data_IF_416603073428
#
_entry.id   IF_416603073428
#
_cell.length_a   1.000
_cell.length_b   1.000
_cell.length_c   1.000
_cell.angle_alpha   90.00
_cell.angle_beta   90.00
_cell.angle_gamma   90.00
#
_symmetry.space_group_name_H-M   'P 1'
#
loop_
_entity.id
_entity.type
_entity.pdbx_description
1 polymer ?
#
# COMPACT_ATOMS: atom_id res chain seq x y z
N UNK A 1 -18.34 -19.29 1.78
CA UNK A 1 -17.22 -18.65 0.91
C UNK A 1 -16.03 -19.02 1.22
N UNK A 2 -15.01 -19.44 0.76
CA UNK A 2 -14.02 -20.36 1.41
C UNK A 2 -12.76 -19.68 1.81
N UNK A 3 -11.97 -20.25 2.71
CA UNK A 3 -11.16 -19.57 3.53
C UNK A 3 -9.82 -19.04 3.19
N UNK A 4 -9.82 -18.22 1.96
CA UNK A 4 -9.26 -17.70 1.22
C UNK A 4 -8.56 -16.88 1.94
N UNK A 5 -7.34 -16.02 2.17
CA UNK A 5 -7.07 -15.02 2.72
C UNK A 5 -7.00 -14.15 1.77
N UNK A 6 -6.69 -12.83 2.11
CA UNK A 6 -6.67 -11.44 1.44
C UNK A 6 -5.50 -11.21 1.67
N UNK A 7 -5.11 -10.34 -0.06
CA UNK A 7 -3.40 -9.85 0.12
C UNK A 7 -4.03 -8.03 -0.30
N UNK A 8 -3.00 -7.35 0.56
CA UNK A 8 -3.00 -5.98 0.58
C UNK A 8 -1.44 -5.66 0.38
N UNK A 9 -1.84 -5.02 -0.64
CA UNK A 9 0.03 -4.46 -1.32
C UNK A 9 -0.37 -2.92 -1.43
N UNK A 10 -0.08 -2.47 -0.63
CA UNK A 10 -0.23 -0.46 -0.34
C UNK A 10 1.28 0.39 -0.85
N UNK A 11 0.94 0.86 -1.66
CA UNK A 11 2.10 1.84 -2.32
C UNK A 11 1.58 3.38 -1.78
N UNK A 12 2.59 4.41 -2.59
CA UNK A 12 2.48 5.99 -2.10
C UNK A 12 1.42 6.33 -3.11
N UNK A 13 0.97 5.70 -4.45
CA UNK A 13 0.02 5.60 -5.64
C UNK A 13 -0.82 5.25 -5.78
N UNK A 14 -0.75 3.41 -5.76
CA UNK A 14 -1.20 2.67 -6.15
C UNK A 14 -1.64 1.62 -4.44
N UNK A 15 -3.04 1.11 -4.47
CA UNK A 15 -3.21 0.07 -3.39
C UNK A 15 -3.83 -0.60 -4.44
N UNK A 16 -3.72 -2.37 -3.75
CA UNK A 16 -3.77 -3.34 -4.95
C UNK A 16 -4.43 -4.29 -3.65
N UNK A 17 -5.66 -4.80 -4.25
CA UNK A 17 -6.06 -6.29 -3.18
C UNK A 17 -6.43 -7.47 -4.19
N UNK A 18 -6.90 -8.60 -3.16
CA UNK A 18 -7.79 -9.38 -3.57
C UNK A 18 -7.36 -10.65 -3.01
N UNK A 19 -8.69 -11.28 -2.66
CA UNK A 19 -8.24 -13.26 -2.35
C UNK A 19 -7.36 -14.08 -3.30
N UNK A 20 -6.49 -14.78 -1.97
CA UNK A 20 -5.23 -15.53 -2.62
C UNK A 20 -5.78 -16.51 -3.22
N UNK A 21 -6.15 -16.24 -4.33
CA UNK A 21 -6.60 -17.44 -5.44
C UNK A 21 -5.42 -17.44 -6.44
N UNK A 22 -4.90 -19.23 -6.60
CA UNK A 22 -4.05 -19.13 -7.43
C UNK A 22 -4.47 -18.55 -8.99
N UNK A 23 -3.35 -18.38 -9.60
CA UNK A 23 -3.18 -18.11 -10.98
C UNK A 23 -4.66 -16.80 -11.02
N UNK A 24 -5.09 -15.77 -10.16
CA UNK A 24 -5.60 -14.63 -11.03
C UNK A 24 -4.62 -13.56 -10.07
N UNK A 25 -4.77 -12.19 -10.99
CA UNK A 25 -4.39 -11.03 -10.82
C UNK A 25 -5.04 -10.44 -9.63
N UNK A 26 -4.12 -9.14 -8.90
CA UNK A 26 -5.18 -8.46 -7.96
C UNK A 26 -6.46 -7.95 -8.38
N UNK A 27 -8.04 -7.96 -8.48
CA UNK A 27 -8.86 -7.65 -9.00
C UNK A 27 -9.50 -6.31 -8.58
N UNK A 28 -8.97 -5.71 -7.15
CA UNK A 28 -8.88 -3.96 -7.01
C UNK A 28 -7.25 -3.61 -6.75
N UNK A 29 -7.65 -3.16 -8.06
CA UNK A 29 -6.30 -1.54 -7.97
C UNK A 29 -6.64 -0.17 -7.89
N UNK A 30 -6.29 0.35 -7.12
CA UNK A 30 -7.03 2.18 -6.67
C UNK A 30 -6.22 3.00 -6.42
N UNK A 31 -6.24 4.09 -7.27
CA UNK A 31 -5.56 5.17 -6.42
C UNK A 31 -5.08 5.00 -4.70
N UNK A 32 -3.91 5.19 -3.93
CA UNK A 32 -4.12 5.65 -2.53
C UNK A 32 -4.22 6.38 -2.13
N UNK A 33 -5.34 7.37 -2.28
CA UNK A 33 -5.82 8.63 -2.12
C UNK A 33 -7.19 8.53 -1.28
N UNK A 34 -7.83 9.16 -0.43
CA UNK A 34 -8.80 9.49 0.13
C UNK A 34 -9.20 10.78 -0.20
N UNK A 35 -10.51 11.48 -0.20
CA UNK A 35 -10.92 12.50 -0.47
C UNK A 35 -11.38 13.07 0.73
N UNK A 36 -11.04 14.33 0.83
CA UNK A 36 -10.94 15.17 2.18
C UNK A 36 -11.86 16.03 2.33
N UNK A 37 -13.18 15.68 2.99
CA UNK A 37 -14.21 16.93 2.68
C UNK A 37 -13.46 18.02 3.96
N UNK A 38 -13.82 19.16 2.74
CA UNK A 38 -13.41 20.58 3.06
C UNK A 38 -14.30 20.85 4.60
N UNK A 39 -13.73 20.88 5.42
CA UNK A 39 -15.26 21.32 6.78
C UNK A 39 -16.62 21.98 6.26
N UNK A 40 -17.77 21.67 6.60
CA UNK A 40 -18.23 22.74 6.74
C UNK A 40 -18.73 24.02 5.86
N UNK A 41 -18.98 23.79 4.52
CA UNK A 41 -19.49 25.21 3.70
C UNK A 41 -20.75 24.93 3.72
N UNK A 42 -21.89 25.00 4.46
CA UNK A 42 -23.31 25.23 4.48
C UNK A 42 -23.40 26.29 3.67
N UNK A 43 -23.24 26.37 1.79
CA UNK A 43 -23.07 27.14 1.04
C UNK A 43 -22.08 27.33 0.03
N UNK A 44 -21.59 25.92 -0.23
CA UNK A 44 -21.01 25.11 -1.52
C UNK A 44 -21.66 25.90 -2.78
N UNK A 45 -21.78 27.66 -2.82
CA UNK A 45 -22.04 27.87 -4.39
C UNK A 45 -20.92 27.61 -4.89
N UNK A 46 -20.49 27.35 -6.11
CA UNK A 46 -19.52 27.03 -7.22
C UNK A 46 -18.49 25.92 -6.71
N UNK A 47 -18.18 24.81 -7.39
CA UNK A 47 -17.18 24.41 -8.30
C UNK A 47 -15.94 23.84 -7.20
N UNK A 48 -15.39 23.80 -5.80
CA UNK A 48 -14.74 23.44 -4.98
C UNK A 48 -13.96 22.37 -5.85
N UNK A 49 -12.72 22.40 -6.14
CA UNK A 49 -12.23 21.14 -6.21
C UNK A 49 -12.05 20.18 -5.11
N UNK A 50 -12.81 18.76 -5.62
CA UNK A 50 -12.37 17.78 -4.43
C UNK A 50 -10.69 17.55 -4.36
N UNK A 51 -10.45 17.79 -3.12
CA UNK A 51 -9.07 17.57 -2.88
C UNK A 51 -8.67 16.22 -2.14
N UNK A 52 -8.05 15.35 -2.82
CA UNK A 52 -7.60 14.53 -1.93
C UNK A 52 -6.11 14.26 -1.81
N UNK A 53 -5.86 13.45 -0.75
CA UNK A 53 -4.80 13.22 -0.53
C UNK A 53 -3.98 11.53 0.12
N UNK A 54 -3.12 11.84 -0.61
CA UNK A 54 -2.68 9.73 -0.04
C UNK A 54 -2.16 9.57 1.52
N UNK A 55 -2.44 8.83 1.98
CA UNK A 55 -1.91 8.57 3.20
C UNK A 55 -0.47 7.53 3.78
N UNK A 56 -0.27 7.74 2.33
CA UNK A 56 1.18 7.06 2.18
C UNK A 56 1.94 7.36 1.55
N UNK A 57 2.99 8.33 1.66
CA UNK A 57 4.12 9.02 1.01
C UNK A 57 5.75 8.74 1.25
N UNK A 58 5.96 8.31 -0.05
CA UNK A 58 7.06 7.54 -0.22
C UNK A 58 7.32 5.93 0.35
N UNK A 59 6.41 5.20 0.42
CA UNK A 59 5.70 4.32 0.97
C UNK A 59 5.83 4.03 2.67
N UNK A 60 6.01 5.44 3.25
CA UNK A 60 5.58 5.79 5.18
C UNK A 60 4.18 6.06 5.54
N UNK A 61 3.47 5.57 6.11
CA UNK A 61 2.06 6.35 6.58
C UNK A 61 2.51 7.17 6.98
N UNK A 62 1.59 8.42 6.50
CA UNK A 62 1.29 9.62 7.10
C UNK A 62 0.21 9.38 8.22
N UNK A 63 -1.06 9.17 7.33
CA UNK A 63 -2.39 9.25 8.00
C UNK A 63 -3.05 7.93 8.63
N UNK A 64 -2.97 7.82 9.51
CA UNK A 64 -3.42 6.50 9.88
C UNK A 64 -5.24 6.25 9.71
N UNK A 65 -5.71 7.29 10.18
CA UNK A 65 -7.19 7.11 9.86
C UNK A 65 -7.42 7.27 8.34
N UNK A 66 -6.85 7.83 7.23
CA UNK A 66 -7.26 7.65 5.77
C UNK A 66 -6.41 6.87 5.70
N UNK A 67 -5.95 5.95 6.47
CA UNK A 67 -5.30 4.66 6.20
C UNK A 67 -6.46 3.29 5.92
N UNK A 68 -7.02 3.49 7.22
CA UNK A 68 -7.99 2.78 7.79
C UNK A 68 -9.24 2.91 6.72
N UNK A 69 -9.51 4.43 6.60
CA UNK A 69 -10.74 4.75 5.48
C UNK A 69 -10.38 4.05 4.64
N UNK A 70 -9.27 4.08 3.54
CA UNK A 70 -8.77 3.42 2.54
C UNK A 70 -8.89 1.77 2.61
N UNK A 71 -8.52 1.39 3.52
CA UNK A 71 -8.67 -0.62 3.70
C UNK A 71 -10.08 -0.65 4.18
N UNK A 72 -11.28 0.13 5.11
CA UNK A 72 -12.86 -0.13 4.71
C UNK A 72 -12.99 -0.04 3.38
N UNK A 73 -12.79 0.94 2.76
CA UNK A 73 -13.07 1.17 0.65
C UNK A 73 -12.87 -0.32 0.24
N UNK A 74 -11.59 -0.54 0.41
CA UNK A 74 -11.17 -1.43 -0.63
C UNK A 74 -11.95 -3.26 0.42
N UNK A 75 -11.72 -3.43 1.56
CA UNK A 75 -11.75 -4.44 2.24
C UNK A 75 -13.65 -4.98 1.79
N UNK A 76 -14.66 -4.32 2.17
CA UNK A 76 -16.17 -4.23 2.79
C UNK A 76 -16.66 -3.50 1.03
N UNK A 77 -15.92 -2.60 0.56
CA UNK A 77 -16.78 -1.69 -0.46
C UNK A 77 -16.25 -2.50 -1.80
N UNK A 78 -15.13 -2.60 -1.99
CA UNK A 78 -14.94 -3.60 -3.48
C UNK A 78 -14.34 -4.89 -3.06
N UNK A 79 -13.75 -5.26 -2.33
CA UNK A 79 -13.71 -6.64 -2.13
C UNK A 79 -14.78 -7.49 -1.65
N UNK A 80 -16.26 -6.76 -0.93
CA UNK A 80 -17.36 -7.36 -0.41
C UNK A 80 -17.13 -8.43 0.30
N UNK A 81 -15.86 -8.04 1.11
CA UNK A 81 -15.97 -9.09 2.81
C UNK A 81 -16.74 -8.45 3.77
N UNK A 82 -17.86 -9.90 3.89
CA UNK A 82 -18.29 -9.86 4.73
C UNK A 82 -18.27 -9.18 6.53
N UNK A 83 -18.47 -7.81 6.49
CA UNK A 83 -18.56 -7.62 8.19
C UNK A 83 -18.35 -8.59 9.45
N UNK A 84 -17.47 -8.45 10.08
CA UNK A 84 -17.60 -9.48 11.09
C UNK A 84 -17.32 -10.86 11.40
N UNK A 85 -16.91 -11.29 9.34
CA UNK A 85 -16.03 -12.45 9.26
C UNK A 85 -14.73 -12.71 9.53
N UNK A 86 -14.45 -13.78 10.37
CA UNK A 86 -13.28 -14.56 10.69
C UNK A 86 -12.56 -14.85 8.88
N UNK A 87 -11.06 -13.88 8.83
CA UNK A 87 -10.54 -13.99 7.94
C UNK A 87 -9.13 -13.70 7.90
N UNK A 88 -8.66 -14.34 7.29
CA UNK A 88 -6.98 -13.99 7.22
C UNK A 88 -6.26 -12.82 6.07
N UNK A 89 -5.47 -11.94 6.74
CA UNK A 89 -4.65 -11.15 5.63
C UNK A 89 -3.38 -11.34 5.70
N UNK A 90 -2.90 -11.28 4.32
CA UNK A 90 -1.56 -10.80 4.40
C UNK A 90 -1.08 -9.47 3.77
N UNK A 91 -0.18 -8.77 4.66
CA UNK A 91 -0.21 -7.14 4.48
C UNK A 91 1.26 -7.38 3.53
N UNK A 92 1.15 -6.25 2.23
CA UNK A 92 2.65 -6.44 1.47
C UNK A 92 3.36 -5.03 2.07
N UNK A 93 3.98 -5.38 2.95
CA UNK A 93 4.94 -3.80 3.61
C UNK A 93 6.25 -3.26 2.95
N UNK A 94 5.97 -2.39 2.83
CA UNK A 94 7.23 -2.02 2.63
C UNK A 94 8.68 -2.21 3.03
N UNK A 95 10.04 -2.07 2.47
CA UNK A 95 11.20 -1.89 3.31
C UNK A 95 11.71 -1.04 4.50
N UNK A 96 12.18 -1.29 4.99
CA UNK A 96 12.40 -0.04 6.27
C UNK A 96 11.05 0.51 7.39
N UNK A 97 10.27 -0.15 7.04
CA UNK A 97 9.25 0.27 7.79
C UNK A 97 9.24 0.14 9.27
N UNK A 98 9.41 0.84 10.88
CA UNK A 98 9.60 1.28 11.39
C UNK A 98 8.55 0.39 12.09
N UNK A 99 9.04 -1.05 13.26
CA UNK A 99 8.23 -1.59 14.54
C UNK A 99 7.38 -0.55 14.91
N UNK A 100 7.20 0.47 15.26
CA UNK A 100 6.31 1.30 15.52
C UNK A 100 5.09 1.00 14.62
N UNK A 101 5.42 1.48 13.45
CA UNK A 101 4.24 1.48 12.31
C UNK A 101 3.72 0.03 12.03
N UNK A 102 4.69 -0.84 12.53
CA UNK A 102 4.04 -2.44 12.17
C UNK A 102 2.97 -2.75 13.14
N UNK A 103 3.36 -2.23 14.29
CA UNK A 103 2.64 -2.49 15.50
C UNK A 103 1.15 -2.02 15.30
N UNK A 104 1.48 -0.13 14.99
CA UNK A 104 0.19 -0.22 14.52
C UNK A 104 -1.08 -0.39 13.76
N UNK A 105 0.01 -0.99 12.57
CA UNK A 105 -0.68 -2.00 11.64
C UNK A 105 -1.21 -3.17 11.94
N UNK A 106 -0.36 -4.02 12.94
CA UNK A 106 -1.21 -5.40 13.23
C UNK A 106 -2.45 -4.76 14.19
N UNK A 107 -2.25 -3.72 15.18
CA UNK A 107 -3.62 -3.38 15.67
C UNK A 107 -4.79 -2.70 15.72
N UNK A 108 -4.81 -2.30 14.14
CA UNK A 108 -5.90 -1.90 13.24
C UNK A 108 -6.45 -3.06 12.99
N UNK A 109 -5.61 -4.17 12.25
CA UNK A 109 -6.11 -5.03 11.11
C UNK A 109 -7.13 -5.88 12.60
N UNK A 110 -6.33 -6.25 14.30
CA UNK A 110 -7.27 -7.02 15.15
C UNK A 110 -7.91 -6.29 15.38
N UNK A 111 -8.27 -5.33 15.84
CA UNK A 111 -8.92 -4.77 16.59
C UNK A 111 -10.17 -3.90 15.94
N UNK A 112 -9.85 -3.20 14.88
CA UNK A 112 -10.83 -2.52 13.62
C UNK A 112 -11.66 -3.38 12.84
N UNK A 113 -10.70 -4.16 12.17
CA UNK A 113 -11.10 -5.12 11.09
C UNK A 113 -11.69 -6.37 11.32
N UNK A 114 -11.39 -7.05 12.72
CA UNK A 114 -11.67 -8.24 13.32
C UNK A 114 -10.98 -9.61 12.47
N UNK A 115 -9.71 -9.63 12.14
CA UNK A 115 -8.94 -10.53 11.22
C UNK A 115 -8.65 -11.34 12.20
N UNK A 116 -8.83 -13.09 11.87
CA UNK A 116 -8.42 -13.75 12.83
C UNK A 116 -7.13 -14.57 12.19
N UNK A 117 -6.24 -13.89 11.60
CA UNK A 117 -4.81 -14.40 10.64
C UNK A 117 -4.10 -13.14 10.43
N UNK A 118 -3.17 -12.78 10.99
CA UNK A 118 -2.03 -11.56 9.98
C UNK A 118 -0.65 -12.17 9.67
N UNK A 119 -0.45 -12.03 8.23
CA UNK A 119 0.84 -12.05 8.18
C UNK A 119 1.85 -10.86 7.78
N UNK A 120 2.72 -10.20 7.84
CA UNK A 120 3.48 -8.75 7.57
C UNK A 120 4.72 -9.28 6.45
N UNK A 121 4.60 -9.15 5.15
CA UNK A 121 5.67 -9.60 4.74
C UNK A 121 6.14 -8.58 3.61
N UNK A 122 7.58 -8.29 3.84
CA UNK A 122 8.41 -7.49 2.94
C UNK A 122 8.17 -7.47 1.60
N UNK A 123 7.73 -6.33 0.71
CA UNK A 123 7.44 -6.37 -0.63
C UNK A 123 8.82 -6.90 -1.28
N UNK A 124 10.12 -6.85 -1.23
CA UNK A 124 11.29 -7.18 -1.67
C UNK A 124 11.42 -8.95 -1.92
N UNK A 125 10.99 -9.50 -0.44
CA UNK A 125 10.84 -10.70 -0.58
C UNK A 125 9.33 -11.72 -1.91
N UNK A 126 8.28 -10.68 -1.27
CA UNK A 126 7.03 -10.94 -2.37
C UNK A 126 7.62 -11.44 -3.48
N UNK A 127 8.09 -10.24 -3.92
CA UNK A 127 8.60 -9.89 -5.59
C UNK A 127 9.62 -10.77 -6.02
N UNK A 128 10.19 -11.61 -4.83
CA UNK A 128 11.26 -12.59 -5.40
C UNK A 128 10.56 -14.07 -5.35
N UNK A 129 9.26 -13.96 -4.53
CA UNK A 129 8.72 -15.58 -4.48
C UNK A 129 7.86 -15.32 -5.97
N UNK A 130 7.06 -14.15 -6.69
CA UNK A 130 6.34 -14.20 -8.07
C UNK A 130 7.15 -14.55 -9.30
N UNK A 131 8.73 -14.40 -8.77
CA UNK A 131 9.50 -15.20 -10.08
C UNK A 131 10.17 -16.49 -9.65
N UNK A 132 9.51 -17.05 -8.51
CA UNK A 132 9.72 -18.75 -7.92
C UNK A 132 11.54 -18.52 -7.67
N UNK A 133 11.89 -17.35 -7.37
CA UNK A 133 13.26 -17.43 -6.75
C UNK A 133 13.20 -17.07 -5.64
N UNK A 134 14.01 -17.56 -3.97
CA UNK A 134 14.46 -17.31 -3.00
C UNK A 134 15.47 -17.00 -2.75
N UNK A 135 16.38 -16.18 -3.47
CA UNK A 135 17.90 -15.55 -3.66
C UNK A 135 17.93 -14.78 -4.56
N UNK A 136 18.21 -13.73 -4.66
CA UNK A 136 18.49 -12.77 -5.71
C UNK A 136 18.66 -10.89 -5.45
N UNK A 137 18.66 -9.71 -6.09
CA UNK A 137 18.31 -8.85 -5.67
C UNK A 137 17.02 -7.65 -5.97
N UNK A 138 15.98 -7.41 -5.29
CA UNK A 138 15.29 -6.88 -6.00
C UNK A 138 15.52 -5.40 -5.95
N UNK A 139 15.18 -4.70 -7.24
CA UNK A 139 15.42 -3.13 -7.51
C UNK A 139 13.25 -2.72 -7.68
N UNK A 140 13.02 -2.30 -6.46
CA UNK A 140 11.91 -1.96 -6.85
C UNK A 140 11.70 0.17 -6.80
N UNK A 141 11.81 -0.11 -8.74
CA UNK A 141 11.31 1.57 -8.80
C UNK A 141 10.09 2.37 -8.40
N UNK A 142 9.42 3.03 -7.51
CA UNK A 142 8.34 2.84 -7.09
C UNK A 142 7.64 4.18 -7.40
N UNK A 143 6.48 4.99 -7.30
CA UNK A 143 6.02 6.27 -7.18
C UNK A 143 6.94 7.24 -6.53
N UNK A 144 7.04 6.93 -5.30
CA UNK A 144 7.62 7.87 -4.34
C UNK A 144 9.13 7.85 -3.81
N UNK A 145 9.71 6.41 -4.32
CA UNK A 145 11.21 5.89 -3.77
C UNK A 145 11.11 4.46 -4.97
N UNK A 146 12.75 4.65 -4.53
CA UNK A 146 13.16 3.49 -5.43
C UNK A 146 14.00 2.41 -4.06
N UNK A 147 13.69 1.40 -4.14
CA UNK A 147 14.64 0.29 -3.06
C UNK A 147 15.30 -0.66 -3.66
N UNK A 148 16.36 -0.81 -2.83
CA UNK A 148 17.44 -1.78 -3.87
C UNK A 148 17.77 -2.84 -2.30
N UNK A 149 17.05 -4.00 -2.90
CA UNK A 149 17.09 -4.84 -1.54
C UNK A 149 17.71 -6.52 -2.31
N UNK A 150 18.74 -6.88 -1.72
CA UNK A 150 19.05 -7.80 -1.92
C UNK A 150 18.44 -8.82 -0.96
N UNK A 151 18.26 -10.06 -1.66
CA UNK A 151 17.00 -11.11 -0.47
C UNK A 151 17.78 -12.50 -0.86
N UNK A 152 18.20 -12.98 0.05
CA UNK A 152 18.69 -14.14 0.49
C UNK A 152 18.33 -15.67 1.19
N UNK A 153 17.82 -16.60 0.45
CA UNK A 153 17.02 -17.47 1.27
C UNK A 153 15.47 -17.00 1.85
N UNK A 154 14.71 -15.93 1.43
CA UNK A 154 13.09 -15.78 1.66
C UNK A 154 13.48 -14.30 3.11
N UNK A 155 14.72 -13.76 3.05
CA UNK A 155 14.75 -12.63 3.76
C UNK A 155 15.71 -11.91 2.99
N UNK A 156 15.53 -10.63 3.66
CA UNK A 156 15.98 -9.50 3.17
C UNK A 156 17.04 -8.89 3.82
N UNK A 157 18.80 -8.87 3.34
CA UNK A 157 20.13 -8.40 3.79
C UNK A 157 19.62 -6.72 4.30
N UNK A 158 19.55 -6.33 5.67
CA UNK A 158 18.59 -5.36 5.95
C UNK A 158 19.87 -4.35 5.57
N UNK A 159 20.72 -4.52 6.00
CA UNK A 159 22.12 -3.60 6.23
C UNK A 159 22.80 -3.08 4.74
N UNK A 160 22.54 -4.41 4.02
CA UNK A 160 22.90 -4.13 2.00
C UNK A 160 21.72 -2.99 1.76
N UNK A 161 20.79 -3.44 1.92
CA UNK A 161 19.34 -2.43 1.67
C UNK A 161 20.20 -0.59 1.10
N UNK A 162 19.56 -0.52 0.04
CA UNK A 162 19.57 1.25 0.13
C UNK A 162 17.77 1.64 -0.48
N UNK A 163 17.68 3.03 -0.33
CA UNK A 163 16.55 3.89 -0.30
C UNK A 163 16.71 4.55 -1.44
N UNK A 164 16.23 5.20 -2.63
CA UNK A 164 16.64 6.43 -3.37
C UNK A 164 15.33 7.31 -2.60
N UNK A 165 15.12 8.66 -2.66
CA UNK A 165 13.79 9.51 -2.86
C UNK A 165 13.81 9.69 -4.34
N UNK A 166 13.59 8.73 -4.93
CA UNK A 166 13.61 9.22 -6.55
C UNK A 166 12.95 8.19 -6.79
N UNK A 167 11.57 8.39 -8.01
CA UNK A 167 10.65 7.57 -8.10
C UNK A 167 9.70 8.23 -9.49
N UNK A 168 8.85 7.76 -9.17
CA UNK A 168 7.79 8.33 -10.77
C UNK A 168 7.60 9.55 -10.19
N UNK A 169 7.12 10.07 -9.40
CA UNK A 169 6.89 11.81 -8.69
C UNK A 169 8.05 12.89 -9.25
N UNK A 170 8.93 11.98 -9.20
CA UNK A 170 10.87 13.25 -9.38
C UNK A 170 10.12 13.20 -11.49
N UNK A 171 10.06 12.10 -11.46
CA UNK A 171 10.18 12.18 -13.03
C UNK A 171 8.56 13.17 -13.45
N UNK A 172 7.60 12.83 -12.90
CA UNK A 172 6.52 13.98 -13.08
C UNK A 172 7.00 15.42 -12.83
N UNK A 173 7.59 15.76 -12.10
CA UNK A 173 7.62 17.10 -11.64
C UNK A 173 9.03 17.68 -12.58
N UNK A 174 9.51 16.93 -12.84
CA UNK A 174 10.79 17.24 -13.92
C UNK A 174 10.09 17.50 -14.93
N UNK A 175 9.15 16.77 -15.63
CA UNK A 175 8.59 16.83 -16.85
C UNK A 175 7.69 18.16 -16.91
N UNK A 176 7.16 18.17 -15.74
CA UNK A 176 6.09 19.49 -15.70
C UNK A 176 7.01 20.66 -15.63
N UNK A 177 8.06 20.55 -15.22
CA UNK A 177 8.57 21.73 -15.29
C UNK A 177 9.40 22.27 -16.74
N UNK A 178 9.80 21.08 -16.70
CA UNK A 178 10.31 21.43 -18.29
C UNK A 178 9.22 21.82 -19.27
N UNK A 179 7.80 21.49 -19.18
CA UNK A 179 6.87 21.68 -20.32
C UNK A 179 6.58 22.98 -19.73
N UNK A 180 6.51 23.96 -18.72
CA UNK A 180 6.06 25.19 -17.97
C UNK A 180 7.07 25.88 -18.72
N UNK A 181 8.38 25.49 -18.85
CA UNK A 181 9.79 26.36 -18.85
C UNK A 181 9.64 26.48 -21.01
N UNK A 182 8.94 25.94 -21.47
CA UNK A 182 8.66 25.77 -22.99
C UNK A 182 7.51 26.67 -23.76
#
# INVERSE_FOLDING_TARGET
MGDAAVVIDYGSDTCKAGFAYPEQDPYVVTPTTVRIASGNSAGAVNGEAEQFESPVQRGVVQNWDQLESLFHYLLYEKLGWEFDSEGSVLMCEPLFTPKEHRERLTQMMFEHFNVSGLYVAEQPVLSMYSVGRVSGTVIDVGHGRCDISPVMEGATLTPACRRLALGGLAMTTALQRQLAEG
#
